data_IF_062600262315
#
_entry.id   IF_062600262315
#
_cell.length_a   1.000
_cell.length_b   1.000
_cell.length_c   1.000
_cell.angle_alpha   90.00
_cell.angle_beta   90.00
_cell.angle_gamma   90.00
#
_symmetry.space_group_name_H-M   'P 1'
#
loop_
_entity.id
_entity.type
_entity.pdbx_description
1 polymer ?
#
# COMPACT_ATOMS: atom_id res chain seq x y z
N UNK A 1 4.73 11.96 -15.19
CA UNK A 1 4.96 10.92 -14.61
C UNK A 1 3.50 10.01 -14.44
N UNK A 2 3.58 8.82 -14.83
CA UNK A 2 2.33 7.92 -14.93
C UNK A 2 1.87 7.41 -13.99
N UNK A 3 0.96 7.96 -12.68
CA UNK A 3 0.54 7.29 -11.49
C UNK A 3 -0.36 6.49 -11.79
N UNK A 4 0.14 5.03 -11.24
CA UNK A 4 -0.76 3.65 -11.13
C UNK A 4 -1.51 3.60 -9.82
N UNK A 5 -2.27 2.73 -9.93
CA UNK A 5 -3.47 2.48 -8.80
C UNK A 5 -2.72 1.07 -8.36
N UNK A 6 -1.81 1.41 -6.68
CA UNK A 6 -1.14 -0.22 -6.23
C UNK A 6 -2.57 -0.39 -5.01
N UNK A 7 -2.84 -1.45 -5.10
CA UNK A 7 -3.87 -2.17 -3.84
C UNK A 7 -2.53 -3.00 -2.99
N UNK A 8 -2.63 -2.77 -1.78
CA UNK A 8 -2.60 -3.42 -0.53
C UNK A 8 -3.34 -4.08 0.44
N UNK A 9 -2.58 -4.94 1.48
CA UNK A 9 -3.66 -5.65 2.78
C UNK A 9 -2.67 -4.71 3.86
N UNK A 10 -3.29 -4.00 4.94
CA UNK A 10 -2.50 -3.82 5.97
C UNK A 10 -3.35 -4.55 7.38
N UNK A 11 -2.50 -4.11 7.99
CA UNK A 11 -3.00 -5.08 9.49
C UNK A 11 -3.18 -4.15 10.52
N UNK A 12 -3.87 -3.90 10.84
CA UNK A 12 -4.46 -3.20 11.69
C UNK A 12 -4.77 -3.46 13.01
N UNK A 13 -5.25 -3.26 14.27
CA UNK A 13 -5.49 -3.57 15.25
C UNK A 13 -6.80 -4.19 15.34
N UNK A 14 -7.64 -3.64 13.95
CA UNK A 14 -8.89 -4.27 14.34
C UNK A 14 -9.16 -5.10 12.94
N UNK A 15 -8.21 -5.94 12.33
CA UNK A 15 -8.01 -6.85 11.58
C UNK A 15 -7.26 -6.55 10.10
N UNK A 16 -7.12 -7.20 9.24
CA UNK A 16 -6.50 -7.39 8.00
C UNK A 16 -7.60 -5.98 7.44
N UNK A 17 -7.20 -4.79 6.75
CA UNK A 17 -7.65 -3.80 5.96
C UNK A 17 -7.23 -3.81 4.11
N UNK A 18 -8.06 -3.71 3.45
CA UNK A 18 -7.40 -3.58 2.18
C UNK A 18 -7.79 -2.03 1.37
N UNK A 19 -6.38 -1.72 1.23
CA UNK A 19 -6.20 -0.23 0.81
C UNK A 19 -5.68 0.36 -0.24
N UNK A 20 -5.81 1.21 -1.17
CA UNK A 20 -5.27 1.04 -2.42
C UNK A 20 -4.77 3.19 -2.26
N UNK A 21 -3.60 3.01 -2.96
CA UNK A 21 -2.78 3.90 -2.89
C UNK A 21 -2.06 4.48 -4.75
N UNK A 22 -2.07 5.54 -4.98
CA UNK A 22 -1.57 6.03 -6.03
C UNK A 22 -0.06 6.45 -5.90
N UNK A 23 0.41 5.56 -6.85
CA UNK A 23 1.74 5.78 -6.42
C UNK A 23 2.74 5.23 -8.41
N UNK A 24 3.91 6.54 -8.75
CA UNK A 24 4.63 5.93 -9.89
C UNK A 24 5.42 4.61 -10.22
N UNK A 25 5.77 3.67 -8.94
CA UNK A 25 5.88 2.91 -9.03
C UNK A 25 6.14 1.74 -7.83
N UNK A 26 6.20 0.52 -7.29
CA UNK A 26 6.44 0.05 -6.19
C UNK A 26 6.51 -0.32 -5.06
N UNK A 27 8.23 1.02 -5.15
CA UNK A 27 8.71 1.24 -3.97
C UNK A 27 7.82 2.52 -3.44
N UNK A 28 7.34 3.42 -4.13
CA UNK A 28 6.69 4.80 -3.68
C UNK A 28 5.18 3.69 -2.93
N UNK A 29 4.73 3.04 -3.61
CA UNK A 29 3.62 2.49 -3.12
C UNK A 29 4.04 1.83 -1.68
N UNK A 30 4.48 1.32 -1.48
CA UNK A 30 5.40 0.38 -0.57
C UNK A 30 5.68 1.92 0.72
N UNK A 31 6.42 2.96 0.38
CA UNK A 31 7.08 3.71 0.96
C UNK A 31 5.34 4.62 1.90
N UNK A 32 4.70 5.25 0.82
CA UNK A 32 3.76 6.43 1.26
C UNK A 32 2.86 5.11 2.33
N UNK A 33 2.49 3.38 1.93
CA UNK A 33 1.40 2.82 3.41
C UNK A 33 2.46 2.48 4.29
N UNK A 34 3.78 2.45 4.13
CA UNK A 34 4.34 2.17 5.69
C UNK A 34 4.30 3.64 6.10
N UNK A 35 4.63 5.26 5.15
CA UNK A 35 4.33 6.17 5.80
C UNK A 35 2.68 6.66 6.37
N UNK A 36 1.71 6.16 5.70
CA UNK A 36 0.84 6.39 6.63
C UNK A 36 -0.02 5.54 7.21
N UNK A 37 0.25 4.29 7.30
CA UNK A 37 -0.22 2.94 8.17
C UNK A 37 1.07 2.33 9.27
N UNK A 38 2.29 3.30 9.20
CA UNK A 38 3.19 2.61 10.23
C UNK A 38 4.17 1.55 9.54
N UNK A 39 5.60 1.28 9.69
CA UNK A 39 6.45 0.36 9.33
C UNK A 39 6.09 -1.07 9.62
N UNK A 40 5.77 -1.77 9.05
CA UNK A 40 5.33 -3.51 9.20
C UNK A 40 3.49 -3.57 9.33
N UNK A 41 3.18 -2.62 9.36
CA UNK A 41 1.43 -2.78 9.03
C UNK A 41 0.89 -3.17 7.43
N UNK A 42 1.77 -3.14 7.04
CA UNK A 42 1.54 -4.21 5.49
C UNK A 42 1.78 -5.45 5.88
N UNK A 43 0.79 -6.05 5.55
CA UNK A 43 0.04 -7.59 5.64
C UNK A 43 0.65 -8.76 4.14
N UNK A 44 0.13 -7.58 3.33
CA UNK A 44 0.26 -7.80 1.77
C UNK A 44 0.74 -6.99 0.50
N UNK A 45 1.77 -6.65 0.09
CA UNK A 45 2.72 -5.86 -0.33
C UNK A 45 1.45 -5.33 -1.38
N UNK A 46 2.17 -3.97 -1.81
CA UNK A 46 1.14 -3.16 -2.73
C UNK A 46 0.82 -3.83 -4.31
N UNK A 47 0.83 -4.45 -4.93
CA UNK A 47 0.17 -5.12 -5.81
C UNK A 47 -0.62 -3.87 -7.26
N UNK A 48 -0.22 -4.05 -7.87
CA UNK A 48 -0.63 -3.06 -8.90
C UNK A 48 -1.99 -3.26 -9.52
N UNK A 49 -2.82 -2.57 -9.46
CA UNK A 49 -4.41 -2.25 -10.18
C UNK A 49 -4.57 -2.25 -11.20
N UNK A 50 -4.71 -2.78 -12.07
CA UNK A 50 -4.46 -2.92 -13.64
C UNK A 50 -6.24 -2.38 -13.96
#
# INVERSE_FOLDING_TARGET
MATRTFKAKIKLKSGVQEVTVQADNYFKAKEMLEAQYGKGSIFMGPTEKR
#
